data_IF_659436691018
#
_entry.id   IF_659436691018
#
_cell.length_a   1.000
_cell.length_b   1.000
_cell.length_c   1.000
_cell.angle_alpha   90.00
_cell.angle_beta   90.00
_cell.angle_gamma   90.00
#
_symmetry.space_group_name_H-M   'P 1'
#
loop_
_entity.id
_entity.type
_entity.pdbx_description
1 polymer ?
#
# COMPACT_ATOMS: atom_id res chain seq x y z
N UNK A 1 -9.42 15.64 -75.26
CA UNK A 1 -9.33 13.75 -74.37
C UNK A 1 -8.10 13.53 -74.09
N UNK A 2 -8.09 13.27 -72.45
CA UNK A 2 -7.01 12.65 -72.00
C UNK A 2 -6.81 13.32 -70.12
N UNK A 3 -7.73 13.00 -69.42
CA UNK A 3 -7.35 13.32 -67.83
C UNK A 3 -6.10 12.21 -67.60
N UNK A 4 -5.41 12.37 -66.33
CA UNK A 4 -5.09 11.53 -65.73
C UNK A 4 -5.06 11.48 -63.97
N UNK A 5 -5.54 10.59 -64.04
CA UNK A 5 -6.10 10.41 -62.43
C UNK A 5 -4.98 9.72 -62.26
N UNK A 6 -4.49 10.29 -60.26
CA UNK A 6 -3.66 10.18 -59.44
C UNK A 6 -4.58 9.39 -58.47
N UNK A 7 -4.01 8.12 -58.43
CA UNK A 7 -4.12 7.24 -57.16
C UNK A 7 -3.70 7.36 -56.45
N UNK A 8 -4.16 7.79 -54.87
CA UNK A 8 -3.65 7.85 -53.62
C UNK A 8 -3.91 6.81 -52.88
N UNK A 9 -2.94 5.64 -52.22
CA UNK A 9 -3.29 4.69 -51.65
C UNK A 9 -2.81 5.07 -49.80
N UNK A 10 -4.12 5.16 -49.42
CA UNK A 10 -4.25 5.45 -47.91
C UNK A 10 -4.41 3.85 -46.93
N UNK A 11 -3.20 3.81 -46.26
CA UNK A 11 -2.58 3.12 -45.68
C UNK A 11 -3.42 3.24 -43.98
N UNK A 12 -4.33 2.08 -43.84
CA UNK A 12 -5.41 2.18 -42.73
C UNK A 12 -4.27 1.46 -41.41
N UNK A 13 -4.13 2.71 -40.54
CA UNK A 13 -3.38 1.71 -39.51
C UNK A 13 -4.33 1.03 -38.69
N UNK A 14 -4.71 -0.58 -38.30
CA UNK A 14 -5.89 -1.18 -37.41
C UNK A 14 -5.18 -0.75 -35.66
N UNK A 15 -5.75 0.31 -34.89
CA UNK A 15 -5.23 0.23 -33.61
C UNK A 15 -5.72 -1.29 -33.03
N UNK A 16 -4.79 -2.23 -32.67
CA UNK A 16 -5.76 -3.20 -31.83
C UNK A 16 -6.00 -2.87 -30.44
N UNK A 17 -7.40 -2.72 -30.00
CA UNK A 17 -7.99 -1.94 -28.68
C UNK A 17 -7.83 -3.35 -27.63
N UNK A 18 -6.94 -2.96 -27.08
CA UNK A 18 -6.31 -3.60 -25.68
C UNK A 18 -7.57 -4.06 -24.39
N UNK A 19 -8.28 -4.88 -24.42
CA UNK A 19 -9.36 -5.01 -23.89
C UNK A 19 -9.31 -4.49 -22.36
N UNK A 20 -10.51 -3.47 -22.42
CA UNK A 20 -10.40 -3.13 -21.01
C UNK A 20 -10.46 -4.03 -19.19
N UNK A 21 -9.84 -3.60 -18.61
CA UNK A 21 -9.99 -4.18 -17.25
C UNK A 21 -11.36 -4.29 -17.19
N UNK A 22 -12.08 -5.70 -17.22
CA UNK A 22 -13.53 -6.06 -16.93
C UNK A 22 -13.59 -5.59 -15.16
N UNK A 23 -13.84 -5.07 -14.63
CA UNK A 23 -14.40 -4.46 -13.29
C UNK A 23 -14.71 -5.98 -12.16
N UNK A 24 -14.03 -6.12 -11.66
CA UNK A 24 -14.68 -7.20 -10.81
C UNK A 24 -16.00 -6.92 -9.62
N UNK A 25 -16.52 -8.08 -9.71
CA UNK A 25 -17.65 -7.56 -8.69
C UNK A 25 -17.32 -7.11 -6.93
N UNK A 26 -17.54 -5.75 -7.08
CA UNK A 26 -16.95 -5.07 -6.05
C UNK A 26 -18.01 -5.38 -4.78
N UNK A 27 -17.33 -5.66 -3.76
CA UNK A 27 -17.55 -5.95 -2.50
C UNK A 27 -17.68 -4.53 -1.83
N UNK A 28 -19.32 -3.96 -1.10
CA UNK A 28 -19.49 -2.78 -1.03
C UNK A 28 -18.38 -2.76 0.43
N UNK A 29 -17.51 -3.90 0.82
CA UNK A 29 -17.17 -3.95 2.28
C UNK A 29 -15.67 -3.76 1.44
N UNK A 30 -14.41 -3.22 2.31
CA UNK A 30 -13.02 -3.56 2.08
C UNK A 30 -12.53 -4.88 1.95
N UNK A 31 -11.79 -5.66 1.52
CA UNK A 31 -11.45 -7.47 1.52
C UNK A 31 -10.59 -7.30 3.12
N UNK A 32 -10.72 -7.52 4.39
CA UNK A 32 -9.10 -7.61 4.95
C UNK A 32 -8.27 -8.54 4.77
N UNK A 33 -6.92 -8.62 5.00
CA UNK A 33 -5.77 -9.06 4.64
C UNK A 33 -4.91 -8.39 5.26
N UNK A 34 -3.41 -9.39 5.89
CA UNK A 34 -2.20 -9.43 5.91
C UNK A 34 -1.23 -8.92 4.97
N UNK A 35 -0.09 -8.43 4.89
CA UNK A 35 0.72 -8.28 4.00
C UNK A 35 1.91 -9.06 4.39
N UNK A 36 2.22 -9.72 3.50
CA UNK A 36 3.23 -10.42 3.43
C UNK A 36 4.81 -9.99 2.55
N UNK A 37 5.84 -9.90 2.99
CA UNK A 37 7.03 -9.75 2.05
C UNK A 37 7.29 -10.63 1.17
N UNK A 38 7.36 -10.96 0.01
CA UNK A 38 8.36 -12.00 -0.64
C UNK A 38 9.16 -11.74 -1.84
N UNK A 39 10.83 -11.93 -0.94
CA UNK A 39 11.82 -11.96 -1.79
C UNK A 39 12.37 -12.48 -1.40
N UNK A 40 12.65 -14.20 -2.14
CA UNK A 40 13.50 -14.92 -2.25
C UNK A 40 14.72 -15.09 -1.89
N UNK A 41 15.22 -15.20 -0.91
CA UNK A 41 16.97 -15.73 -0.74
C UNK A 41 17.30 -14.41 0.03
N UNK A 42 16.45 -13.51 0.75
CA UNK A 42 16.34 -12.30 1.51
C UNK A 42 15.86 -12.66 2.97
N UNK A 43 16.34 -11.91 4.07
CA UNK A 43 16.18 -12.03 5.48
C UNK A 43 14.80 -11.33 5.55
N UNK A 44 13.47 -10.95 4.37
CA UNK A 44 12.65 -10.15 5.23
C UNK A 44 11.67 -11.97 4.24
N UNK A 45 12.08 -11.92 3.52
CA UNK A 45 11.36 -13.31 2.60
C UNK A 45 10.29 -14.05 3.96
N UNK A 46 9.10 -13.67 3.52
CA UNK A 46 7.69 -14.57 4.42
C UNK A 46 7.30 -13.42 5.89
N UNK A 47 8.04 -12.45 5.83
CA UNK A 47 8.08 -12.06 7.23
C UNK A 47 6.43 -10.81 7.08
N UNK A 48 5.67 -10.63 7.72
CA UNK A 48 4.80 -9.90 7.50
C UNK A 48 4.59 -8.08 7.51
N UNK A 49 4.06 -7.48 7.37
CA UNK A 49 4.20 -5.69 7.21
C UNK A 49 3.62 -5.43 8.52
N UNK A 50 3.69 -4.57 9.29
CA UNK A 50 3.27 -4.11 10.82
C UNK A 50 3.56 -2.83 10.73
N UNK A 51 2.13 -2.49 11.16
CA UNK A 51 2.22 -1.32 11.56
C UNK A 51 2.73 -0.97 12.88
N UNK A 52 3.90 0.63 12.83
CA UNK A 52 4.74 1.01 14.06
C UNK A 52 5.26 2.53 13.78
N UNK A 53 4.39 3.07 14.48
CA UNK A 53 4.89 4.69 14.79
C UNK A 53 4.77 5.41 13.28
N UNK A 54 3.31 4.91 12.96
CA UNK A 54 2.49 5.95 11.92
C UNK A 54 3.32 5.55 10.52
N UNK A 55 3.94 4.40 10.50
CA UNK A 55 5.10 3.83 9.31
C UNK A 55 4.60 2.26 9.54
N UNK A 56 5.07 1.89 8.25
CA UNK A 56 4.72 0.38 7.82
C UNK A 56 6.30 -0.28 7.92
N UNK A 57 6.38 -1.62 8.74
CA UNK A 57 7.83 -1.96 9.04
C UNK A 57 7.91 -3.54 8.32
N UNK A 58 9.29 -4.18 7.90
CA UNK A 58 9.40 -5.76 7.90
C UNK A 58 10.28 -5.92 8.95
N UNK A 59 9.70 -6.65 10.38
CA UNK A 59 10.50 -7.07 11.33
C UNK A 59 10.03 -6.31 12.16
N UNK A 60 9.34 -5.21 12.60
CA UNK A 60 9.02 -5.00 13.33
C UNK A 60 7.23 -5.38 14.35
N UNK A 61 7.18 -5.37 15.41
CA UNK A 61 5.81 -5.46 15.88
C UNK A 61 4.70 -4.77 15.65
N UNK A 62 3.35 -5.26 15.32
CA UNK A 62 2.55 -4.03 15.27
C UNK A 62 1.88 -3.36 16.59
N UNK A 63 1.99 -1.96 16.08
CA UNK A 63 1.60 -1.34 17.97
C UNK A 63 0.48 -0.83 17.74
N UNK A 64 -0.21 -0.86 18.64
CA UNK A 64 -1.82 -0.53 18.88
C UNK A 64 -2.01 0.50 20.11
N UNK A 65 -3.01 1.24 20.43
CA UNK A 65 -3.55 2.23 21.00
C UNK A 65 -4.83 1.81 21.58
N UNK A 66 -5.28 1.65 22.31
CA UNK A 66 -6.80 1.48 22.87
C UNK A 66 -6.86 2.25 24.03
N UNK A 67 -7.97 3.39 24.07
CA UNK A 67 -8.53 4.04 25.40
C UNK A 67 -9.21 2.98 26.91
N UNK A 68 -8.80 3.57 27.77
CA UNK A 68 -9.35 2.82 28.80
C UNK A 68 -10.70 3.91 29.09
N UNK A 69 -10.86 4.68 28.51
CA UNK A 69 -12.57 5.07 28.78
C UNK A 69 -13.71 4.30 28.68
N UNK A 70 -14.56 3.87 29.48
CA UNK A 70 -15.79 2.93 29.76
C UNK A 70 -16.62 2.69 28.07
N UNK A 71 -16.64 3.93 27.58
CA UNK A 71 -17.12 3.61 26.04
C UNK A 71 -16.43 2.53 25.37
N UNK A 72 -14.72 2.25 25.29
CA UNK A 72 -14.39 1.12 24.49
C UNK A 72 -13.86 0.66 24.90
N UNK A 73 -13.35 0.50 26.02
CA UNK A 73 -12.36 -0.88 27.14
C UNK A 73 -13.06 -2.15 27.16
N UNK A 74 -14.85 -2.47 26.94
CA UNK A 74 -15.10 -3.93 26.46
C UNK A 74 -14.77 -4.14 25.12
N UNK A 75 -14.52 -3.01 24.37
CA UNK A 75 -14.24 -3.41 22.91
C UNK A 75 -12.52 -3.21 22.98
N UNK A 76 -11.94 -2.87 23.66
CA UNK A 76 -10.61 -2.96 23.75
C UNK A 76 -9.79 -4.08 24.33
N UNK A 77 -10.53 -4.74 25.19
CA UNK A 77 -10.55 -6.02 25.48
C UNK A 77 -9.88 -7.14 24.26
N UNK A 78 -10.98 -7.04 23.14
CA UNK A 78 -10.95 -8.35 22.33
C UNK A 78 -10.00 -7.86 21.32
N UNK A 79 -9.75 -6.53 21.01
CA UNK A 79 -9.34 -6.05 20.16
C UNK A 79 -7.51 -6.51 19.62
N UNK A 80 -7.44 -6.55 18.13
CA UNK A 80 -6.21 -7.17 17.91
C UNK A 80 -5.48 -6.19 18.13
N UNK A 81 -3.82 -6.63 18.88
CA UNK A 81 -2.86 -6.23 18.87
C UNK A 81 -1.54 -6.34 18.52
N UNK A 82 -1.91 -7.59 17.82
CA UNK A 82 -0.74 -8.30 17.05
C UNK A 82 -0.12 -8.10 15.82
N UNK A 83 -1.60 -7.85 14.89
CA UNK A 83 -1.44 -7.74 13.66
C UNK A 83 -1.72 -6.50 13.40
N UNK A 84 -1.25 -6.59 11.71
CA UNK A 84 -1.73 -5.22 10.79
C UNK A 84 -2.59 -5.22 10.01
N UNK A 85 -3.77 -5.32 10.28
CA UNK A 85 -5.11 -5.63 9.40
C UNK A 85 -5.32 -4.67 8.24
N UNK A 86 -5.25 -5.05 6.97
CA UNK A 86 -5.40 -3.98 5.93
C UNK A 86 -6.59 -4.10 5.37
N UNK A 87 -7.26 -3.30 4.60
CA UNK A 87 -8.12 -3.16 3.90
C UNK A 87 -8.23 -2.73 2.38
N UNK A 88 -9.05 -3.20 1.60
CA UNK A 88 -8.55 -3.11 0.12
C UNK A 88 -9.94 -2.82 -0.45
N UNK A 89 -10.38 -2.08 -1.33
CA UNK A 89 -11.70 -2.18 -1.76
C UNK A 89 -11.45 -1.98 -3.62
N UNK A 90 -11.84 -3.15 -4.47
CA UNK A 90 -11.95 -3.59 -5.66
C UNK A 90 -11.75 -1.65 -6.03
N UNK A 91 -11.22 -1.45 -6.86
CA UNK A 91 -11.76 0.14 -7.77
C UNK A 91 -11.74 1.11 -6.94
N UNK A 92 -10.83 1.14 -5.81
CA UNK A 92 -10.91 3.07 -4.88
C UNK A 92 -9.50 3.31 -5.45
N UNK A 93 -8.11 2.43 -5.74
CA UNK A 93 -6.94 2.58 -5.43
C UNK A 93 -6.29 3.13 -4.38
N UNK A 94 -7.26 2.91 -3.35
CA UNK A 94 -6.88 3.52 -2.20
C UNK A 94 -6.62 2.18 -1.20
N UNK A 95 -5.99 2.06 -0.17
CA UNK A 95 -5.28 1.42 1.26
C UNK A 95 -5.59 1.62 2.12
N UNK A 96 -6.58 1.31 2.97
CA UNK A 96 -6.86 1.36 4.99
C UNK A 96 -6.57 0.63 5.45
N UNK A 97 -6.43 0.63 6.86
CA UNK A 97 -6.08 0.26 7.35
C UNK A 97 -7.46 -0.28 8.13
N UNK A 98 -7.88 -1.40 8.59
CA UNK A 98 -9.01 -1.92 9.49
C UNK A 98 -8.54 -1.93 11.06
N UNK A 99 -9.82 -0.75 11.48
CA UNK A 99 -10.08 -0.23 12.72
C UNK A 99 -11.12 -0.19 13.26
N UNK A 100 -11.18 0.39 14.32
CA UNK A 100 -12.85 0.05 15.14
C UNK A 100 -12.56 1.37 15.67
N UNK A 101 -12.07 2.30 15.63
CA UNK A 101 -11.84 3.55 15.85
C UNK A 101 -12.70 4.33 14.61
N UNK A 102 -13.71 5.25 15.03
CA UNK A 102 -14.51 5.78 14.28
C UNK A 102 -13.45 7.01 13.11
N UNK A 103 -14.07 7.29 12.32
CA UNK A 103 -12.82 7.73 11.26
C UNK A 103 -11.98 6.80 10.75
N UNK A 104 -11.49 5.90 11.63
CA UNK A 104 -10.70 5.10 10.54
C UNK A 104 -8.72 5.39 10.16
N UNK A 105 -8.19 4.94 9.58
CA UNK A 105 -6.92 5.45 9.03
C UNK A 105 -6.57 4.32 7.99
N UNK A 106 -5.87 5.55 7.35
CA UNK A 106 -5.34 5.36 5.64
C UNK A 106 -3.99 4.88 5.49
N UNK A 107 -3.72 4.63 4.60
CA UNK A 107 -2.11 4.52 4.43
C UNK A 107 -1.96 4.84 3.28
N UNK A 108 -0.91 5.55 3.06
CA UNK A 108 -0.23 6.77 1.97
C UNK A 108 0.82 6.72 1.94
N UNK A 109 1.27 7.00 0.71
CA UNK A 109 3.14 7.25 0.44
C UNK A 109 3.10 8.50 0.37
N UNK A 110 4.21 8.72 0.90
CA UNK A 110 4.40 10.36 0.59
C UNK A 110 4.87 10.41 -0.85
N UNK A 111 4.63 11.79 -0.91
CA UNK A 111 4.92 12.75 -2.65
C UNK A 111 6.65 13.21 -2.62
N UNK A 112 7.01 13.35 -1.54
CA UNK A 112 8.46 13.95 -1.00
C UNK A 112 7.88 15.43 -1.00
N UNK A 113 8.81 15.96 -0.30
CA UNK A 113 9.35 17.28 -0.54
C UNK A 113 10.20 18.03 0.55
N UNK A 114 11.20 18.71 -1.64
CA UNK A 114 12.58 18.96 -1.09
C UNK A 114 12.68 20.02 -0.09
N UNK A 115 11.61 20.75 -0.07
CA UNK A 115 12.33 22.20 0.88
C UNK A 115 11.86 21.48 2.26
N UNK A 116 11.39 19.99 2.71
CA UNK A 116 11.58 20.37 3.91
C UNK A 116 12.19 19.00 4.38
N UNK A 117 12.97 18.72 3.23
CA UNK A 117 13.44 17.52 3.33
C UNK A 117 13.18 16.17 3.31
N UNK A 118 11.77 16.25 2.86
CA UNK A 118 11.25 14.43 3.08
C UNK A 118 11.17 13.97 1.55
N UNK A 119 12.24 12.58 2.16
CA UNK A 119 12.21 11.41 0.54
C UNK A 119 10.87 11.71 0.28
N UNK A 120 10.85 11.24 -1.26
CA UNK A 120 8.79 10.80 -1.66
C UNK A 120 9.33 8.78 -1.77
N UNK A 121 8.18 8.25 -1.52
CA UNK A 121 8.19 6.78 -1.51
C UNK A 121 7.94 6.55 -0.12
N UNK A 122 8.26 6.83 0.38
CA UNK A 122 8.03 6.23 1.89
C UNK A 122 6.23 5.75 2.51
N UNK A 123 6.02 4.21 3.07
CA UNK A 123 4.84 4.27 3.33
C UNK A 123 4.54 4.71 4.45
N UNK A 124 3.33 5.00 4.65
CA UNK A 124 2.81 5.33 5.93
C UNK A 124 1.35 5.29 6.29
N UNK A 125 1.16 5.58 7.21
CA UNK A 125 -0.47 5.90 7.57
C UNK A 125 -0.50 7.25 8.69
N UNK A 126 -2.11 7.39 8.29
CA UNK A 126 -2.73 8.59 9.44
C UNK A 126 -3.18 8.45 10.43
N UNK A 127 -2.50 8.88 11.54
CA UNK A 127 -3.24 9.08 12.89
C UNK A 127 -5.08 8.83 13.29
N UNK A 128 -4.96 8.09 13.70
CA UNK A 128 -6.46 8.39 14.28
C UNK A 128 -7.14 9.09 14.10
N UNK A 129 -8.32 9.34 14.01
CA UNK A 129 -9.49 11.11 13.88
C UNK A 129 -8.54 12.09 13.43
N UNK A 130 -7.45 12.09 12.54
CA UNK A 130 -7.01 13.26 12.06
C UNK A 130 -6.46 12.44 10.40
N UNK A 131 -6.35 13.58 9.28
CA UNK A 131 -6.05 13.34 8.06
C UNK A 131 -5.09 13.87 7.68
N UNK A 132 -4.22 14.26 9.09
CA UNK A 132 -3.10 15.42 9.36
C UNK A 132 -1.61 14.25 8.93
N UNK A 133 -1.15 14.87 7.83
CA UNK A 133 -0.05 14.31 7.37
C UNK A 133 1.83 14.83 7.37
N UNK A 134 2.68 14.41 7.98
CA UNK A 134 3.64 14.99 7.48
C UNK A 134 4.18 15.37 6.13
N UNK A 135 3.65 16.57 5.62
CA UNK A 135 3.95 16.63 3.83
C UNK A 135 2.92 16.23 3.34
N UNK A 136 2.45 16.05 1.77
CA UNK A 136 2.33 15.83 0.53
C UNK A 136 1.91 14.42 0.77
N UNK A 137 1.04 13.80 0.90
CA UNK A 137 0.81 12.74 0.54
C UNK A 137 -0.37 12.05 -0.26
N UNK A 138 0.40 10.87 -1.18
CA UNK A 138 -0.51 10.37 -1.99
C UNK A 138 -1.20 9.49 -1.78
N UNK A 139 -2.93 9.40 -1.60
CA UNK A 139 -3.62 8.37 -1.09
C UNK A 139 -4.36 7.17 -2.39
N UNK A 140 -3.87 8.11 -3.49
CA UNK A 140 -4.07 6.93 -4.42
C UNK A 140 -2.96 6.29 -5.04
N UNK A 141 -2.99 5.30 -6.11
CA UNK A 141 -2.39 4.34 -6.75
C UNK A 141 -2.09 3.29 -6.34
N UNK A 142 -2.55 2.79 -4.64
CA UNK A 142 -2.94 1.13 -4.81
C UNK A 142 -3.44 0.50 -5.90
N UNK A 143 -3.31 -0.60 -6.17
CA UNK A 143 -3.39 -1.61 -7.43
C UNK A 143 -3.23 -3.04 -6.18
N UNK A 144 -4.53 -3.86 -6.29
CA UNK A 144 -4.32 -5.56 -5.83
C UNK A 144 -4.49 -5.83 -7.19
N UNK A 145 -3.42 -6.54 -7.87
CA UNK A 145 -2.69 -6.91 -9.44
C UNK A 145 -2.82 -8.44 -8.99
N UNK A 146 -3.18 -9.15 -10.36
CA UNK A 146 -3.09 -10.79 -10.42
C UNK A 146 -1.93 -11.04 -9.45
N UNK A 147 -2.35 -12.81 -8.85
CA UNK A 147 -1.30 -13.45 -8.20
C UNK A 147 -1.81 -12.65 -6.44
N UNK A 148 -2.42 -11.68 -6.34
CA UNK A 148 -2.62 -11.34 -4.97
C UNK A 148 -1.62 -10.22 -4.56
N UNK A 149 -0.77 -9.09 -5.19
CA UNK A 149 0.18 -8.76 -5.31
C UNK A 149 -0.29 -7.27 -5.40
N UNK A 150 -0.41 -6.56 -3.89
CA UNK A 150 -0.50 -5.07 -3.65
C UNK A 150 0.59 -4.36 -4.62
N UNK A 151 -0.06 -3.40 -5.36
CA UNK A 151 1.54 -2.30 -5.71
C UNK A 151 1.45 -1.29 -5.72
N UNK A 152 1.82 -0.32 -5.83
CA UNK A 152 1.82 1.38 -5.77
C UNK A 152 2.46 1.94 -7.30
N UNK A 153 1.43 2.68 -8.15
CA UNK A 153 1.28 2.74 -9.03
C UNK A 153 1.91 2.18 -10.36
N UNK A 154 1.60 0.99 -10.29
CA UNK A 154 1.87 -0.29 -11.11
C UNK A 154 3.32 -0.89 -10.78
N UNK A 155 4.07 -0.80 -9.63
CA UNK A 155 5.00 -0.82 -9.18
C UNK A 155 5.27 -1.35 -7.85
N UNK A 156 6.40 -2.67 -7.61
CA UNK A 156 6.82 -2.96 -6.56
C UNK A 156 7.13 -2.34 -5.23
N UNK A 157 7.84 -2.82 -4.27
CA UNK A 157 8.14 -2.29 -2.88
C UNK A 157 9.84 -2.41 -2.74
N UNK A 158 10.18 -1.60 -2.03
CA UNK A 158 11.66 -1.51 -1.07
C UNK A 158 11.48 -1.66 0.10
N UNK A 159 12.18 -2.24 0.47
CA UNK A 159 11.97 -2.35 2.29
C UNK A 159 13.56 -2.46 2.68
N UNK A 160 13.83 -1.14 3.14
CA UNK A 160 15.15 -0.31 3.29
C UNK A 160 15.37 -0.32 4.81
N UNK A 161 16.44 -0.72 5.46
CA UNK A 161 16.99 -0.85 6.13
C UNK A 161 16.86 0.23 7.34
N UNK A 162 16.13 0.75 8.24
CA UNK A 162 16.60 2.03 9.22
C UNK A 162 17.93 2.21 10.11
N UNK A 163 18.69 3.25 9.83
CA UNK A 163 19.93 3.20 10.18
C UNK A 163 20.89 2.64 11.42
N UNK A 164 19.83 1.99 12.54
CA UNK A 164 20.11 0.94 13.59
C UNK A 164 19.94 -0.47 13.22
N UNK A 165 21.17 -1.39 13.80
CA UNK A 165 21.18 -2.27 14.47
C UNK A 165 19.70 -3.10 14.69
N UNK A 166 18.97 -4.29 14.26
CA UNK A 166 17.73 -4.46 14.85
C UNK A 166 16.35 -3.51 14.43
N UNK A 167 16.45 -2.43 13.64
CA UNK A 167 15.66 -1.61 13.75
C UNK A 167 14.83 -2.05 12.89
N UNK A 168 14.63 -3.38 11.66
CA UNK A 168 13.56 -3.75 10.62
C UNK A 168 13.72 -3.09 9.48
N UNK A 169 12.79 -2.57 8.79
CA UNK A 169 13.10 -2.20 7.63
C UNK A 169 11.81 -1.80 7.34
N UNK A 170 11.74 -0.27 6.73
CA UNK A 170 11.24 0.76 6.83
C UNK A 170 10.69 0.90 5.01
N UNK A 171 9.25 0.75 4.67
CA UNK A 171 8.90 0.46 3.37
C UNK A 171 8.67 1.69 2.42
N UNK A 172 9.09 1.69 1.45
CA UNK A 172 9.28 2.61 -0.25
C UNK A 172 8.69 2.36 -1.26
N UNK A 173 7.49 2.88 -1.90
CA UNK A 173 7.25 2.55 -3.12
C UNK A 173 8.32 2.61 -3.98
N UNK A 174 8.49 1.63 -5.05
CA UNK A 174 9.45 1.86 -6.06
C UNK A 174 9.20 2.86 -7.23
N UNK A 175 8.02 3.11 -7.44
CA UNK A 175 7.71 4.14 -8.46
C UNK A 175 8.21 5.57 -7.90
N UNK A 176 8.75 5.94 -6.62
CA UNK A 176 8.89 7.10 -5.85
C UNK A 176 9.97 7.61 -5.61
N UNK A 177 10.92 6.29 -5.75
CA UNK A 177 12.59 6.48 -5.27
C UNK A 177 13.54 6.56 -6.79
N UNK A 178 13.77 7.85 -6.47
CA UNK A 178 13.87 8.32 -7.74
C UNK A 178 15.76 7.83 -8.56
N UNK A 179 15.61 6.93 -9.67
CA UNK A 179 16.68 6.09 -9.93
C UNK A 179 16.89 4.95 -9.92
N UNK A 180 15.45 4.32 -8.77
CA UNK A 180 15.57 3.37 -8.83
C UNK A 180 16.61 2.32 -7.90
N UNK A 181 18.03 2.97 -7.86
CA UNK A 181 19.15 2.25 -6.85
C UNK A 181 19.00 2.38 -5.41
N UNK A 182 17.84 1.81 -4.18
CA UNK A 182 17.44 3.02 -3.22
C UNK A 182 18.66 2.73 -2.15
N UNK A 183 19.43 2.47 -2.77
CA UNK A 183 21.59 1.89 -2.15
C UNK A 183 21.35 0.68 -1.89
N UNK A 184 22.74 0.21 -2.27
CA UNK A 184 22.79 -1.53 -1.87
C UNK A 184 22.38 -2.05 -0.77
N UNK A 185 21.85 -1.50 0.08
CA UNK A 185 21.20 -2.50 1.11
C UNK A 185 19.69 -2.70 1.18
N UNK A 186 18.63 -2.02 0.14
CA UNK A 186 17.66 -2.04 0.05
C UNK A 186 17.21 -3.28 -0.24
N UNK A 187 15.93 -3.95 -0.31
CA UNK A 187 15.72 -5.44 -0.84
C UNK A 187 14.04 -5.07 -1.51
N UNK A 188 13.91 -5.28 -2.88
CA UNK A 188 13.11 -5.00 -3.68
C UNK A 188 12.06 -6.30 -3.33
N UNK A 189 11.05 -6.34 -2.91
CA UNK A 189 10.08 -7.22 -2.38
C UNK A 189 8.84 -7.00 -3.33
N UNK A 190 7.84 -7.91 -3.14
CA UNK A 190 6.21 -8.43 -3.54
C UNK A 190 5.46 -8.27 -2.82
N UNK A 191 4.69 -7.20 -2.10
CA UNK A 191 3.67 -7.69 -1.14
C UNK A 191 2.51 -8.51 -1.29
N UNK A 192 2.81 -9.49 -1.22
CA UNK A 192 1.44 -10.25 -1.23
C UNK A 192 0.22 -10.32 -0.21
N UNK A 193 -0.95 -10.74 -0.40
CA UNK A 193 -1.95 -9.91 0.20
C UNK A 193 -2.38 -11.38 0.77
N UNK A 194 -2.24 -12.01 1.69
CA UNK A 194 -2.97 -13.04 2.61
C UNK A 194 -4.19 -12.43 3.35
N UNK A 195 -5.26 -12.72 2.26
CA UNK A 195 -6.70 -12.87 2.94
C UNK A 195 -7.45 -13.20 3.85
N UNK A 196 -7.70 -12.60 4.31
CA UNK A 196 -8.53 -13.32 5.97
C UNK A 196 -10.08 -13.43 6.16
N UNK A 197 -10.14 -13.83 6.67
CA UNK A 197 -12.17 -14.20 6.83
C UNK A 197 -12.98 -12.54 6.74
N UNK A 198 -13.55 -12.15 6.93
CA UNK A 198 -14.64 -11.12 6.98
C UNK A 198 -14.50 -10.70 8.02
N UNK A 199 -14.55 -11.33 8.72
CA UNK A 199 -15.28 -10.94 10.41
C UNK A 199 -13.92 -10.92 11.59
N UNK A 200 -12.12 -11.11 10.92
CA UNK A 200 -11.27 -11.05 11.57
C UNK A 200 -11.57 -9.68 13.05
N UNK A 201 -11.39 -10.14 13.75
CA UNK A 201 -11.09 -8.87 14.89
C UNK A 201 -10.18 -8.14 14.65
N UNK A 202 -10.60 -6.70 14.91
CA UNK A 202 -9.12 -6.00 14.17
C UNK A 202 -8.71 -4.70 15.74
N UNK A 203 -7.68 -4.18 14.91
CA UNK A 203 -7.63 -3.74 16.14
C UNK A 203 -8.40 -2.07 16.68
N UNK A 204 -8.35 -1.53 17.79
CA UNK A 204 -9.04 -0.09 17.92
C UNK A 204 -8.49 0.48 16.85
N UNK A 205 -6.80 0.69 17.37
CA UNK A 205 -6.40 1.81 16.20
C UNK A 205 -4.68 1.29 16.34
N UNK A 206 -4.11 1.74 15.35
CA UNK A 206 -2.16 1.49 15.35
C UNK A 206 -2.05 2.86 15.51
N UNK A 207 -0.82 2.71 16.11
CA UNK A 207 0.02 3.85 16.38
C UNK A 207 1.41 3.76 15.75
#
# INVERSE_FOLDING_TARGET
>A
MKSFVAITLAAAASAAAMPAPVPQAGTSFPLPFLGQALAEGTEIHQKFINANGLKFWIGKNTTTYCPEDSAAADVCETANKNQTIFGYLNGESKLQLLTQVPGGQQAYVTAGNETAGQVAGELKFTPAHSSQTDGPALYDGFLNVYDAKLQFEGQDWFACPADNFNTGYGIWAQSRVEGSDPGAECISFTWHVDQLADDVVTAWQYV
#
